data_IF_482572847772
#
_entry.id   IF_482572847772
#
_cell.length_a   1.000
_cell.length_b   1.000
_cell.length_c   1.000
_cell.angle_alpha   90.00
_cell.angle_beta   90.00
_cell.angle_gamma   90.00
#
_symmetry.space_group_name_H-M   'P 1'
#
loop_
_entity.id
_entity.type
_entity.pdbx_description
1 polymer ?
#
# COMPACT_ATOMS: atom_id res chain seq x y z
N UNK A 1 -59.76 20.79 12.21
CA UNK A 1 -60.77 20.74 10.87
C UNK A 1 -59.60 21.19 9.65
N UNK A 2 -59.51 22.52 9.29
CA UNK A 2 -58.44 22.95 8.45
C UNK A 2 -56.98 23.04 8.77
N UNK A 3 -56.85 23.16 9.93
CA UNK A 3 -55.30 23.37 10.42
C UNK A 3 -54.68 21.72 10.60
N UNK A 4 -55.71 20.99 10.60
CA UNK A 4 -55.11 19.27 10.87
C UNK A 4 -54.58 19.02 9.38
N UNK A 5 -55.84 19.43 8.28
CA UNK A 5 -55.39 18.70 7.08
C UNK A 5 -54.32 19.14 6.48
N UNK A 6 -54.15 20.88 7.17
CA UNK A 6 -52.32 21.80 6.27
C UNK A 6 -51.30 20.87 6.85
N UNK A 7 -51.48 20.40 8.45
CA UNK A 7 -50.43 20.05 9.04
C UNK A 7 -50.03 18.94 8.40
N UNK A 8 -50.90 17.83 7.91
CA UNK A 8 -51.06 16.51 7.56
C UNK A 8 -49.94 16.52 6.10
N UNK A 9 -50.55 17.37 5.38
CA UNK A 9 -50.08 17.76 4.08
C UNK A 9 -48.74 18.65 4.17
N UNK A 10 -48.08 19.23 5.28
CA UNK A 10 -46.80 19.68 5.38
C UNK A 10 -46.29 18.44 5.78
N UNK A 11 -46.38 17.77 6.68
CA UNK A 11 -45.81 16.45 6.73
C UNK A 11 -45.51 15.10 5.84
N UNK A 12 -46.59 15.09 4.63
CA UNK A 12 -46.52 14.21 3.79
C UNK A 12 -45.23 14.89 2.76
N UNK A 13 -45.56 16.30 2.52
CA UNK A 13 -44.52 16.73 1.53
C UNK A 13 -43.08 16.53 1.97
N UNK A 14 -42.91 16.80 3.35
CA UNK A 14 -41.67 16.73 4.23
C UNK A 14 -41.11 14.83 4.05
N UNK A 15 -41.98 14.12 4.62
CA UNK A 15 -41.31 12.83 4.16
C UNK A 15 -41.47 12.14 2.75
N UNK A 16 -42.23 12.87 1.71
CA UNK A 16 -41.64 12.21 0.15
C UNK A 16 -40.28 13.15 0.11
N UNK A 17 -39.97 14.14 0.55
CA UNK A 17 -38.77 15.07 0.37
C UNK A 17 -37.67 14.08 1.00
N UNK A 18 -37.86 13.61 1.69
CA UNK A 18 -36.54 12.36 3.01
C UNK A 18 -36.65 11.01 2.23
N UNK A 19 -37.51 10.88 1.12
CA UNK A 19 -37.63 9.26 0.59
C UNK A 19 -37.02 10.09 -0.70
N UNK A 20 -37.11 11.19 -1.63
CA UNK A 20 -36.29 11.37 -2.68
C UNK A 20 -34.63 11.63 -2.22
N UNK A 21 -34.76 12.29 -1.13
CA UNK A 21 -33.30 12.49 -0.93
C UNK A 21 -32.11 10.64 -0.88
N UNK A 22 -32.99 10.39 0.13
CA UNK A 22 -32.30 8.71 0.35
C UNK A 22 -32.48 7.68 -0.81
N UNK A 23 -33.52 8.07 -1.87
CA UNK A 23 -33.07 7.59 -2.96
C UNK A 23 -32.20 7.68 -3.69
N UNK A 24 -31.83 9.14 -4.05
CA UNK A 24 -30.99 10.12 -4.65
C UNK A 24 -29.71 9.73 -3.99
N UNK A 25 -29.30 9.39 -2.95
CA UNK A 25 -27.94 8.87 -2.22
C UNK A 25 -28.14 7.82 -2.10
N UNK A 26 -28.71 6.58 -2.23
CA UNK A 26 -28.55 5.32 -2.75
C UNK A 26 -28.03 4.97 -4.50
N UNK A 27 -28.70 6.27 -5.19
CA UNK A 27 -28.33 6.09 -6.66
C UNK A 27 -27.14 6.19 -7.10
N UNK A 28 -26.54 7.69 -6.04
CA UNK A 28 -25.12 7.97 -5.90
C UNK A 28 -23.66 7.11 -5.13
N UNK A 29 -24.05 6.67 -4.56
CA UNK A 29 -23.74 5.13 -3.90
C UNK A 29 -23.24 3.58 -4.95
N UNK A 30 -24.41 3.71 -5.64
CA UNK A 30 -24.59 2.52 -6.37
C UNK A 30 -23.80 3.04 -7.85
N UNK A 31 -23.72 4.37 -8.16
CA UNK A 31 -23.16 4.79 -9.10
C UNK A 31 -21.72 4.82 -8.96
N UNK A 32 -21.28 5.32 -7.73
CA UNK A 32 -20.01 5.29 -7.39
C UNK A 32 -19.17 3.31 -7.02
N UNK A 33 -19.80 2.63 -6.75
CA UNK A 33 -20.02 1.11 -6.54
C UNK A 33 -19.56 0.76 -8.05
N UNK A 34 -20.12 0.99 -8.98
CA UNK A 34 -20.00 0.71 -10.18
C UNK A 34 -18.88 1.26 -10.67
N UNK A 35 -18.66 2.40 -10.50
CA UNK A 35 -17.50 2.99 -10.89
C UNK A 35 -15.81 2.46 -10.74
N UNK A 36 -15.94 2.27 -9.38
CA UNK A 36 -15.01 1.60 -8.66
C UNK A 36 -14.78 0.00 -8.97
N UNK A 37 -15.90 -0.69 -9.53
CA UNK A 37 -15.85 -2.07 -9.28
C UNK A 37 -15.00 -1.88 -10.99
N UNK A 38 -15.61 -1.38 -11.63
CA UNK A 38 -14.63 -0.88 -13.17
C UNK A 38 -13.07 -0.56 -13.37
N UNK A 39 -13.06 -0.42 -12.16
CA UNK A 39 -11.74 0.39 -11.97
C UNK A 39 -10.94 -0.95 -11.58
N UNK A 40 -11.08 -1.71 -10.80
CA UNK A 40 -11.14 -3.19 -9.82
C UNK A 40 -10.79 -4.12 -11.08
N UNK A 41 -11.65 -4.35 -11.88
CA UNK A 41 -12.14 -4.85 -13.54
C UNK A 41 -10.64 -4.96 -14.14
N UNK A 42 -10.43 -3.58 -14.32
CA UNK A 42 -9.67 -3.13 -15.22
C UNK A 42 -8.02 -2.96 -14.87
N UNK A 43 -7.89 -3.14 -13.51
CA UNK A 43 -6.30 -3.15 -12.46
C UNK A 43 -5.83 -4.64 -12.61
N UNK A 44 -7.14 -5.71 -12.68
CA UNK A 44 -7.14 -6.98 -12.44
C UNK A 44 -6.86 -7.91 -13.84
N UNK A 45 -7.76 -7.43 -15.09
CA UNK A 45 -6.82 -7.82 -16.45
C UNK A 45 -6.06 -7.19 -16.63
N UNK A 46 -5.75 -5.91 -16.18
CA UNK A 46 -3.91 -5.37 -16.36
C UNK A 46 -2.84 -6.54 -16.06
N UNK A 47 -2.95 -6.44 -14.70
CA UNK A 47 -2.19 -7.40 -13.58
C UNK A 47 -2.14 -8.87 -14.16
N UNK A 48 -3.15 -9.55 -14.85
CA UNK A 48 -3.20 -10.38 -15.67
C UNK A 48 -2.49 -10.54 -16.65
N UNK A 49 -2.17 -9.70 -17.27
CA UNK A 49 -1.65 -9.35 -18.69
C UNK A 49 -0.27 -9.07 -18.43
N UNK A 50 0.03 -8.52 -17.14
CA UNK A 50 1.74 -8.23 -16.83
C UNK A 50 2.09 -9.62 -16.71
N UNK A 51 1.27 -10.11 -15.78
CA UNK A 51 2.11 -11.27 -15.16
C UNK A 51 2.32 -12.73 -16.53
N UNK A 52 1.27 -12.90 -17.49
CA UNK A 52 1.76 -12.80 -18.30
C UNK A 52 2.56 -13.13 -19.50
N UNK A 53 3.03 -11.31 -19.73
CA UNK A 53 4.13 -11.33 -20.29
C UNK A 53 5.48 -11.48 -19.95
N UNK A 54 5.11 -11.33 -18.03
CA UNK A 54 6.54 -11.23 -17.11
C UNK A 54 7.02 -12.60 -17.27
N UNK A 55 6.29 -13.88 -17.38
CA UNK A 55 6.00 -15.19 -17.83
C UNK A 55 6.67 -15.73 -19.11
N UNK A 56 6.44 -14.82 -19.96
CA UNK A 56 7.05 -14.84 -21.37
C UNK A 56 7.82 -14.60 -21.70
N UNK A 57 8.66 -13.47 -20.72
CA UNK A 57 10.07 -13.26 -20.62
C UNK A 57 10.57 -13.98 -20.36
N UNK A 58 10.48 -14.50 -19.21
CA UNK A 58 10.90 -15.93 -18.17
C UNK A 58 11.29 -16.71 -18.91
N UNK A 59 10.37 -17.32 -19.66
CA UNK A 59 10.71 -18.41 -20.55
C UNK A 59 11.67 -17.98 -21.94
N UNK A 60 11.83 -17.09 -22.72
CA UNK A 60 12.76 -16.56 -23.41
C UNK A 60 14.48 -16.68 -23.21
N UNK A 61 14.29 -16.27 -21.81
CA UNK A 61 15.54 -16.06 -21.29
C UNK A 61 16.36 -17.54 -21.03
N UNK A 62 15.47 -18.54 -20.19
CA UNK A 62 15.83 -19.82 -20.02
C UNK A 62 16.17 -20.31 -21.50
N UNK A 63 15.50 -20.16 -22.22
CA UNK A 63 15.96 -20.39 -24.00
C UNK A 63 17.30 -19.83 -24.49
N UNK A 64 17.53 -18.78 -24.12
CA UNK A 64 18.82 -17.99 -24.63
C UNK A 64 20.45 -18.67 -23.68
N UNK A 65 20.21 -19.60 -23.19
CA UNK A 65 21.49 -20.51 -22.38
C UNK A 65 22.32 -21.03 -23.71
N UNK A 66 23.48 -20.45 -24.72
CA UNK A 66 24.61 -21.26 -25.10
C UNK A 66 25.19 -22.05 -24.16
N UNK A 67 25.26 -23.52 -24.47
CA UNK A 67 25.85 -24.23 -23.61
C UNK A 67 27.53 -23.98 -24.21
N UNK A 68 28.19 -23.07 -23.39
CA UNK A 68 29.53 -23.25 -23.31
C UNK A 68 29.94 -23.70 -22.24
N UNK A 69 29.78 -25.45 -22.49
CA UNK A 69 30.92 -26.25 -21.63
C UNK A 69 32.63 -25.87 -21.82
N UNK A 70 32.46 -25.05 -20.45
CA UNK A 70 33.97 -24.69 -19.85
C UNK A 70 34.31 -25.15 -18.52
N UNK A 71 35.54 -25.68 -18.44
CA UNK A 71 35.58 -26.39 -17.07
C UNK A 71 36.38 -25.22 -16.59
N UNK A 72 36.33 -24.59 -15.31
CA UNK A 72 37.24 -23.87 -14.24
C UNK A 72 36.39 -23.77 -12.88
N UNK A 73 37.49 -24.25 -12.42
CA UNK A 73 38.28 -24.24 -11.16
C UNK A 73 37.65 -22.61 -10.07
N UNK A 74 36.84 -23.38 -8.88
CA UNK A 74 37.05 -22.67 -7.68
C UNK A 74 38.62 -21.74 -7.72
N UNK A 75 37.81 -20.34 -7.65
CA UNK A 75 38.63 -19.43 -6.62
C UNK A 75 38.08 -18.22 -7.13
N UNK A 76 37.95 -17.14 -6.20
CA UNK A 76 38.71 -15.89 -5.48
C UNK A 76 38.16 -14.33 -6.49
N UNK A 77 37.75 -13.52 -5.86
CA UNK A 77 37.66 -12.05 -6.55
C UNK A 77 37.14 -11.48 -7.23
N UNK A 78 35.85 -10.78 -7.19
CA UNK A 78 35.76 -9.67 -8.15
C UNK A 78 35.94 -8.10 -8.07
N UNK A 79 36.74 -7.59 -8.57
CA UNK A 79 37.41 -6.45 -8.90
C UNK A 79 36.37 -5.54 -8.54
N UNK A 80 37.05 -4.24 -8.07
CA UNK A 80 36.56 -2.73 -7.77
C UNK A 80 36.04 -2.29 -9.05
N UNK A 81 34.66 -1.65 -9.24
CA UNK A 81 34.59 -0.91 -10.56
C UNK A 81 34.42 0.26 -9.72
N UNK A 82 35.20 1.53 -9.81
CA UNK A 82 34.92 2.59 -9.42
C UNK A 82 33.68 3.60 -10.35
N UNK A 83 32.57 3.24 -9.79
CA UNK A 83 31.36 3.88 -10.17
C UNK A 83 31.12 4.94 -9.60
N UNK A 84 31.46 5.93 -9.28
CA UNK A 84 30.62 7.40 -8.49
C UNK A 84 29.47 8.20 -9.37
N UNK A 85 28.84 7.34 -8.78
CA UNK A 85 27.03 7.72 -9.60
C UNK A 85 25.97 8.13 -8.24
N UNK A 86 25.90 9.19 -8.15
CA UNK A 86 25.01 9.75 -6.89
C UNK A 86 23.50 9.56 -7.41
N UNK A 87 22.66 8.32 -7.05
CA UNK A 87 21.33 8.59 -7.06
C UNK A 87 20.93 7.35 -6.32
N UNK A 88 20.66 7.12 -5.04
CA UNK A 88 20.45 5.96 -4.26
C UNK A 88 19.27 4.99 -4.53
N UNK A 89 19.38 3.95 -5.58
CA UNK A 89 18.81 2.59 -5.93
C UNK A 89 19.06 1.77 -4.59
N UNK A 90 18.74 2.14 -3.70
CA UNK A 90 18.09 1.06 -2.09
C UNK A 90 18.06 -0.09 -3.01
N UNK A 91 18.84 -1.29 -2.76
CA UNK A 91 19.12 -2.68 -3.47
C UNK A 91 17.62 -3.46 -2.66
N UNK A 92 16.56 -3.69 -3.28
CA UNK A 92 15.36 -3.85 -2.97
C UNK A 92 15.44 -5.50 -2.25
N UNK A 93 16.52 -6.57 -2.49
CA UNK A 93 16.79 -7.64 -1.66
C UNK A 93 16.95 -6.42 -0.31
N UNK A 94 17.88 -5.44 -0.52
CA UNK A 94 18.42 -5.06 1.25
C UNK A 94 17.39 -3.97 1.80
N UNK A 95 16.51 -3.62 1.21
CA UNK A 95 15.16 -2.80 1.45
C UNK A 95 14.24 -4.37 2.23
N UNK A 96 14.06 -5.45 1.67
CA UNK A 96 13.07 -6.67 1.65
C UNK A 96 13.76 -6.58 3.09
N UNK A 97 14.70 -6.95 3.04
CA UNK A 97 15.42 -7.80 4.81
C UNK A 97 15.28 -6.64 5.83
N UNK A 98 15.78 -5.40 5.60
CA UNK A 98 15.66 -4.33 6.85
C UNK A 98 13.93 -4.29 6.87
N UNK A 99 13.33 -4.29 5.87
CA UNK A 99 11.99 -4.34 6.64
C UNK A 99 11.55 -6.06 7.50
N UNK A 100 11.73 -6.63 6.71
CA UNK A 100 11.39 -8.19 7.64
C UNK A 100 12.12 -8.34 9.16
N UNK A 101 13.31 -7.54 9.57
CA UNK A 101 13.91 -7.25 10.20
C UNK A 101 13.14 -6.02 11.64
N UNK A 102 13.28 -5.29 10.74
CA UNK A 102 12.60 -4.08 11.35
C UNK A 102 10.89 -4.99 11.81
N UNK A 103 9.74 -5.27 11.42
CA UNK A 103 8.96 -6.14 11.74
C UNK A 103 9.19 -7.23 12.81
N UNK A 104 10.05 -8.07 12.53
CA UNK A 104 10.31 -8.89 13.44
C UNK A 104 10.44 -8.17 14.90
N UNK A 105 11.82 -7.07 14.86
CA UNK A 105 11.54 -6.64 16.08
C UNK A 105 10.47 -5.59 16.58
N UNK A 106 9.94 -4.87 15.59
CA UNK A 106 8.59 -4.04 16.05
C UNK A 106 7.34 -5.13 16.79
N UNK A 107 7.16 -6.07 16.36
CA UNK A 107 6.34 -6.90 16.52
C UNK A 107 6.73 -8.01 18.55
N UNK A 108 8.42 -7.88 18.46
CA UNK A 108 8.80 -8.52 19.97
C UNK A 108 8.57 -7.36 20.80
N UNK A 109 8.37 -5.88 20.51
CA UNK A 109 8.30 -4.93 22.12
C UNK A 109 7.00 -3.89 21.89
N UNK A 110 6.74 -3.79 20.41
CA UNK A 110 5.25 -3.53 20.97
C UNK A 110 4.11 -4.13 21.34
N UNK A 111 2.86 -3.61 22.12
CA UNK A 111 2.02 -4.79 22.13
C UNK A 111 1.30 -5.10 20.72
N UNK A 112 0.58 -6.30 20.78
CA UNK A 112 -0.20 -6.55 20.16
C UNK A 112 -1.61 -5.36 19.34
N UNK A 113 -2.19 -4.39 20.12
CA UNK A 113 -2.69 -3.19 20.34
C UNK A 113 -2.04 -2.05 19.53
N UNK A 114 -1.14 -1.74 20.01
CA UNK A 114 0.05 -0.54 18.97
C UNK A 114 0.91 -1.33 17.90
N UNK A 115 0.99 -2.98 17.53
CA UNK A 115 1.60 -3.42 16.56
C UNK A 115 0.30 -3.11 15.25
N UNK A 116 -1.02 -3.75 15.68
CA UNK A 116 -2.27 -3.52 15.01
C UNK A 116 -2.73 -1.75 14.43
N UNK A 117 -2.11 -0.89 15.60
CA UNK A 117 -2.49 0.73 15.15
C UNK A 117 -0.86 0.84 14.27
N UNK A 118 -0.05 0.74 13.96
CA UNK A 118 0.86 0.94 13.12
C UNK A 118 0.35 0.68 12.15
N UNK A 119 0.29 -0.93 11.95
CA UNK A 119 -0.24 -1.32 10.35
C UNK A 119 -1.30 -0.42 10.23
N UNK A 120 -2.23 -0.44 10.92
CA UNK A 120 -3.38 0.32 10.37
C UNK A 120 -3.18 1.88 9.42
N UNK A 121 -2.03 2.66 10.26
CA UNK A 121 -1.83 3.48 9.65
C UNK A 121 -0.84 3.74 8.17
N UNK A 122 0.12 2.53 7.87
CA UNK A 122 0.31 2.08 6.95
C UNK A 122 -0.78 1.52 5.99
N UNK A 123 -1.68 1.64 6.44
CA UNK A 123 -2.93 0.46 4.96
C UNK A 123 -3.68 2.31 5.15
N UNK A 124 -4.15 2.88 5.95
CA UNK A 124 -4.45 4.25 5.65
C UNK A 124 -3.23 5.16 4.80
N UNK A 125 -2.26 5.13 5.09
CA UNK A 125 -0.93 5.41 3.61
C UNK A 125 -1.27 5.25 2.43
N UNK A 126 -1.24 3.92 2.98
CA UNK A 126 -1.61 3.49 1.18
C UNK A 126 -2.75 3.10 0.41
N UNK A 127 -3.61 4.09 0.86
CA UNK A 127 -5.07 4.50 0.79
C UNK A 127 -5.14 6.19 -0.28
N UNK A 128 -3.60 6.44 0.24
CA UNK A 128 -3.48 8.26 0.46
C UNK A 128 -4.23 9.18 1.24
N UNK A 129 -5.24 8.18 2.54
CA UNK A 129 -5.62 9.46 3.61
C UNK A 129 -4.45 10.07 4.46
N UNK A 130 -3.67 9.36 4.99
CA UNK A 130 -2.41 10.07 5.86
C UNK A 130 -1.44 10.04 5.01
N UNK A 131 -0.50 11.14 5.38
CA UNK A 131 0.72 11.23 4.66
C UNK A 131 1.98 10.73 5.33
N UNK A 132 3.11 10.67 4.57
CA UNK A 132 4.26 9.87 5.02
C UNK A 132 4.45 10.16 6.72
N UNK A 133 4.72 11.49 6.74
CA UNK A 133 5.21 12.21 7.42
C UNK A 133 3.82 11.89 9.12
N UNK A 134 2.80 11.84 8.76
CA UNK A 134 1.76 11.24 9.87
C UNK A 134 2.01 9.75 10.32
N UNK A 135 2.71 8.86 9.74
CA UNK A 135 2.45 7.31 9.73
C UNK A 135 4.25 7.45 10.36
N UNK A 136 5.06 8.33 10.28
CA UNK A 136 6.26 8.29 11.06
C UNK A 136 5.94 9.07 12.22
N UNK A 137 5.57 10.19 12.10
CA UNK A 137 4.68 10.36 13.72
C UNK A 137 3.96 9.43 14.49
N UNK A 138 3.45 8.87 14.06
CA UNK A 138 2.54 8.01 14.99
C UNK A 138 3.66 6.51 15.45
N UNK A 139 4.73 6.34 14.35
CA UNK A 139 5.15 5.10 14.00
C UNK A 139 6.48 5.67 15.54
N UNK A 140 6.99 6.82 15.76
CA UNK A 140 7.50 7.43 16.43
C UNK A 140 7.11 7.94 18.15
N UNK A 141 5.91 7.59 18.28
CA UNK A 141 5.08 7.74 19.51
C UNK A 141 5.11 6.13 20.05
N UNK A 142 4.65 5.70 18.90
CA UNK A 142 4.66 3.54 19.60
C UNK A 142 5.77 3.13 19.91
N UNK A 143 6.58 3.54 19.09
CA UNK A 143 7.72 3.02 18.88
C UNK A 143 9.15 3.79 20.87
N UNK A 144 8.42 4.83 21.20
CA UNK A 144 8.89 5.75 21.89
C UNK A 144 8.39 5.20 23.47
N UNK A 145 7.15 4.65 23.07
CA UNK A 145 6.31 4.24 24.40
C UNK A 145 7.02 2.36 24.36
N UNK A 146 7.62 1.93 23.71
CA UNK A 146 8.17 0.49 23.44
C UNK A 146 9.62 1.14 23.90
N UNK A 147 10.25 1.93 24.26
CA UNK A 147 11.70 2.41 24.46
C UNK A 147 12.67 1.73 23.49
N UNK A 148 12.24 2.11 22.23
CA UNK A 148 13.16 1.18 20.79
C UNK A 148 12.66 2.77 19.90
N UNK A 149 13.67 4.20 20.19
CA UNK A 149 13.18 5.34 19.21
C UNK A 149 14.13 4.94 17.82
N UNK A 150 15.17 4.02 18.42
CA UNK A 150 16.24 3.98 17.34
C UNK A 150 15.31 3.18 15.86
N UNK A 151 14.45 2.20 15.99
CA UNK A 151 13.54 1.90 14.91
C UNK A 151 13.38 2.98 14.09
N UNK A 152 13.37 4.38 14.74
CA UNK A 152 12.22 5.41 13.93
C UNK A 152 12.72 5.67 12.76
N UNK A 153 13.90 5.40 12.84
CA UNK A 153 14.90 6.20 11.38
C UNK A 153 15.45 5.10 10.50
N UNK A 154 14.96 3.39 11.10
CA UNK A 154 14.57 2.81 10.10
C UNK A 154 13.59 2.35 9.51
N UNK A 155 12.43 2.63 9.91
CA UNK A 155 10.77 2.88 9.37
C UNK A 155 10.81 3.91 8.14
N UNK A 156 11.21 5.17 8.62
CA UNK A 156 11.65 6.55 7.69
C UNK A 156 12.29 5.88 6.69
N UNK A 157 12.71 5.31 6.78
CA UNK A 157 13.89 4.91 5.26
C UNK A 157 13.56 3.45 4.72
N UNK A 158 12.80 2.73 5.21
CA UNK A 158 11.73 1.81 4.73
C UNK A 158 10.35 2.32 4.04
N UNK A 159 9.93 3.53 4.54
CA UNK A 159 8.90 4.21 3.87
C UNK A 159 9.41 5.02 2.12
N UNK A 160 10.43 5.92 2.82
CA UNK A 160 11.38 6.30 1.70
C UNK A 160 11.21 5.34 0.32
N UNK A 161 11.50 3.87 0.07
CA UNK A 161 12.09 3.06 -0.54
C UNK A 161 10.98 2.25 -1.50
N UNK A 162 9.75 2.06 -0.12
CA UNK A 162 8.57 1.68 -0.70
C UNK A 162 7.56 2.19 -1.67
N UNK A 163 7.08 3.85 -1.59
CA UNK A 163 6.63 4.62 -2.44
C UNK A 163 7.15 5.50 -2.98
N UNK A 164 6.95 5.25 -4.57
CA UNK A 164 7.48 6.38 -5.53
C UNK A 164 6.37 7.69 -4.92
N UNK A 165 7.42 9.03 -5.41
CA UNK A 165 7.32 10.42 -5.23
C UNK A 165 6.15 10.77 -6.32
#
# INVERSE_FOLDING_TARGET
>A
MALEAALEHVRQAFEEELANEREIHAQEVEAVRREHQGVVDRLVEENRRLVEERNALLAQMTHARPSRSASISSQSAYPHTLGLSPHGSVDPEELSRRGREFFGKARTLLSEEQFAQLLSSMKELNRGHVTREDVVATAAVLLREAEAPELVDTFELLLQGQIPA
#
